data_IF_099425021411
#
_entry.id   IF_099425021411
#
_cell.length_a   1.000
_cell.length_b   1.000
_cell.length_c   1.000
_cell.angle_alpha   90.00
_cell.angle_beta   90.00
_cell.angle_gamma   90.00
#
_symmetry.space_group_name_H-M   'P 1'
#
loop_
_entity.id
_entity.type
_entity.pdbx_description
1 polymer ?
#
# COMPACT_ATOMS: atom_id res chain seq x y z
N UNK A 1 25.01 22.69 -64.56
CA UNK A 1 25.48 21.84 -63.46
C UNK A 1 25.18 20.39 -64.01
N UNK A 2 26.37 19.70 -63.38
CA UNK A 2 25.98 18.12 -64.16
C UNK A 2 25.16 17.47 -63.45
N UNK A 3 23.94 16.25 -63.94
CA UNK A 3 23.50 15.58 -63.57
C UNK A 3 23.48 15.00 -62.13
N UNK A 4 24.85 14.51 -62.01
CA UNK A 4 25.27 14.35 -60.66
C UNK A 4 25.27 15.19 -59.39
N UNK A 5 26.18 16.09 -59.68
CA UNK A 5 26.05 17.33 -58.65
C UNK A 5 24.57 18.08 -58.61
N UNK A 6 23.76 17.70 -59.01
CA UNK A 6 22.35 17.93 -59.28
C UNK A 6 21.73 17.17 -58.01
N UNK A 7 22.09 15.85 -58.66
CA UNK A 7 21.48 14.51 -57.64
C UNK A 7 22.11 14.83 -55.77
N UNK A 8 23.35 15.14 -55.93
CA UNK A 8 24.03 15.31 -54.85
C UNK A 8 23.55 16.07 -53.81
N UNK A 9 23.21 17.58 -54.68
CA UNK A 9 22.76 19.07 -53.72
C UNK A 9 21.16 18.56 -53.51
N UNK A 10 20.52 17.81 -54.53
CA UNK A 10 19.33 17.65 -53.17
C UNK A 10 19.46 16.37 -52.78
N UNK A 11 20.23 15.33 -52.70
CA UNK A 11 20.31 14.55 -51.40
C UNK A 11 20.89 14.67 -49.84
N UNK A 12 21.90 16.23 -50.66
CA UNK A 12 22.25 16.58 -49.08
C UNK A 12 21.21 17.75 -48.74
N UNK A 13 20.57 18.35 -49.45
CA UNK A 13 19.29 19.55 -48.64
C UNK A 13 18.15 18.39 -48.29
N UNK A 14 18.00 17.48 -48.98
CA UNK A 14 16.66 16.37 -48.23
C UNK A 14 17.74 15.90 -47.13
N UNK A 15 18.61 15.55 -46.60
CA UNK A 15 19.14 15.33 -45.42
C UNK A 15 19.07 16.41 -44.67
N UNK A 16 19.70 17.61 -45.09
CA UNK A 16 19.46 18.64 -44.09
C UNK A 16 17.99 19.04 -43.51
N UNK A 17 17.19 18.61 -44.44
CA UNK A 17 15.81 18.28 -44.22
C UNK A 17 15.46 17.67 -43.28
N UNK A 18 15.53 16.28 -43.42
CA UNK A 18 15.97 15.58 -42.23
C UNK A 18 16.33 15.89 -40.84
N UNK A 19 17.32 16.34 -40.80
CA UNK A 19 17.85 17.16 -39.55
C UNK A 19 17.35 18.09 -38.73
N UNK A 20 16.98 18.84 -39.51
CA UNK A 20 16.07 20.19 -39.16
C UNK A 20 14.50 19.48 -38.28
N UNK A 21 14.04 18.65 -38.60
CA UNK A 21 13.51 17.96 -37.87
C UNK A 21 12.95 17.65 -36.39
N UNK A 22 13.96 18.69 -35.04
CA UNK A 22 13.69 18.22 -33.95
C UNK A 22 12.79 19.91 -33.47
N UNK A 23 11.64 19.69 -33.80
CA UNK A 23 10.74 20.13 -33.27
C UNK A 23 10.52 20.13 -31.55
N UNK A 24 11.19 20.67 -31.31
CA UNK A 24 11.17 20.93 -29.61
C UNK A 24 10.26 20.69 -29.07
N UNK A 25 10.50 19.65 -28.41
CA UNK A 25 8.83 18.39 -28.00
C UNK A 25 8.35 19.08 -27.35
N UNK A 26 7.14 19.56 -27.92
CA UNK A 26 5.37 20.30 -27.69
C UNK A 26 4.92 20.04 -26.47
N UNK A 27 4.68 20.89 -25.03
CA UNK A 27 4.06 20.64 -23.98
C UNK A 27 2.86 19.25 -23.95
N UNK A 28 2.69 18.62 -23.60
CA UNK A 28 1.68 17.20 -23.52
C UNK A 28 0.88 17.68 -22.58
N UNK A 29 1.42 18.26 -21.08
CA UNK A 29 0.47 17.95 -19.51
C UNK A 29 1.78 19.40 -19.04
N UNK A 30 0.30 20.21 -18.33
CA UNK A 30 0.83 21.39 -17.20
C UNK A 30 0.09 20.82 -16.30
N UNK A 31 0.80 21.29 -14.89
CA UNK A 31 0.19 21.10 -13.24
C UNK A 31 0.72 22.64 -12.72
N UNK A 32 0.26 23.52 -12.38
CA UNK A 32 0.51 24.72 -11.65
C UNK A 32 -0.20 24.71 -9.65
N UNK A 33 1.19 24.78 -9.15
CA UNK A 33 1.02 25.10 -8.04
C UNK A 33 0.57 26.20 -6.94
N UNK A 34 0.79 26.82 -6.03
CA UNK A 34 0.71 27.60 -4.96
C UNK A 34 2.02 28.64 -6.15
N UNK A 35 3.16 28.09 -5.99
CA UNK A 35 4.21 29.75 -6.50
C UNK A 35 4.75 28.40 -7.72
N UNK A 36 4.59 27.03 -7.75
CA UNK A 36 5.58 26.59 -9.29
C UNK A 36 4.71 26.03 -9.89
N UNK A 37 5.63 25.51 -11.38
CA UNK A 37 4.66 25.01 -12.52
C UNK A 37 5.59 23.69 -12.84
N UNK A 38 4.84 22.68 -13.09
CA UNK A 38 5.22 21.37 -13.45
C UNK A 38 4.67 21.53 -14.79
N UNK A 39 5.72 20.95 -15.96
CA UNK A 39 5.30 20.74 -17.08
C UNK A 39 5.75 18.93 -17.60
N UNK A 40 5.17 18.45 -18.43
CA UNK A 40 5.62 17.20 -19.29
C UNK A 40 5.65 17.50 -20.70
N UNK A 41 7.00 17.57 -21.07
CA UNK A 41 7.02 17.42 -23.08
C UNK A 41 5.95 16.12 -23.47
N UNK A 42 5.80 15.92 -24.76
CA UNK A 42 5.66 15.07 -26.09
C UNK A 42 6.70 13.39 -25.47
N UNK A 43 7.95 14.06 -25.33
CA UNK A 43 8.88 12.98 -25.09
C UNK A 43 9.25 12.70 -23.82
N UNK A 44 8.00 12.91 -23.22
CA UNK A 44 8.14 11.95 -21.66
C UNK A 44 9.08 12.92 -20.39
N UNK A 45 9.73 13.95 -20.78
CA UNK A 45 10.07 14.98 -20.37
C UNK A 45 9.50 15.78 -19.26
N UNK A 46 9.86 15.46 -17.93
CA UNK A 46 9.91 16.50 -16.86
C UNK A 46 10.39 17.68 -16.60
N UNK A 47 9.86 19.04 -16.54
CA UNK A 47 10.21 20.53 -16.85
C UNK A 47 9.70 21.03 -15.45
N UNK A 48 10.41 21.85 -14.45
CA UNK A 48 9.76 22.42 -13.49
C UNK A 48 10.75 23.83 -13.47
N UNK A 49 9.39 24.86 -12.98
CA UNK A 49 9.87 26.03 -11.90
C UNK A 49 9.20 27.06 -11.02
N UNK A 50 9.64 28.24 -10.97
CA UNK A 50 8.84 28.93 -9.57
C UNK A 50 9.65 28.82 -8.23
N UNK A 51 9.02 28.48 -7.41
CA UNK A 51 9.40 28.45 -6.02
C UNK A 51 9.86 27.15 -5.82
N UNK A 52 10.48 26.98 -5.06
CA UNK A 52 11.29 25.66 -4.80
C UNK A 52 11.70 25.82 -3.26
N UNK A 53 11.56 26.45 -2.14
CA UNK A 53 11.82 26.58 -0.78
C UNK A 53 11.82 24.94 -0.29
N UNK A 54 10.76 24.11 -0.63
CA UNK A 54 10.36 22.88 -0.26
C UNK A 54 11.26 21.73 -0.60
N UNK A 55 11.75 22.35 -1.65
CA UNK A 55 11.93 20.66 -2.70
C UNK A 55 11.05 20.65 -3.83
N UNK A 56 9.84 21.59 -4.39
CA UNK A 56 9.03 21.35 -5.10
C UNK A 56 8.85 21.15 -6.78
N UNK A 57 9.82 21.39 -7.12
CA UNK A 57 10.50 21.48 -8.27
C UNK A 57 10.83 19.76 -8.56
N UNK A 58 11.90 19.10 -7.58
CA UNK A 58 12.43 17.93 -7.82
C UNK A 58 13.42 17.61 -8.19
N UNK A 59 14.48 19.34 -8.84
CA UNK A 59 15.67 19.07 -9.16
C UNK A 59 16.74 19.38 -7.95
N UNK A 60 16.94 18.38 -6.85
CA UNK A 60 17.87 17.88 -6.08
C UNK A 60 18.33 19.54 -5.22
N UNK A 61 17.65 21.07 -5.29
CA UNK A 61 17.74 22.01 -4.31
C UNK A 61 16.80 22.51 -3.92
N UNK A 62 16.56 23.80 -3.37
CA UNK A 62 15.89 24.22 -2.67
C UNK A 62 15.80 25.76 -3.20
N UNK A 63 16.64 25.82 -4.44
CA UNK A 63 17.00 27.34 -5.17
C UNK A 63 15.62 27.46 -5.91
N UNK A 64 14.70 28.75 -5.96
CA UNK A 64 14.05 29.04 -7.08
C UNK A 64 14.63 29.14 -8.33
N UNK A 65 13.45 28.36 -9.21
CA UNK A 65 13.70 28.53 -11.01
C UNK A 65 12.85 29.84 -11.17
N UNK A 66 13.64 30.72 -12.43
CA UNK A 66 12.86 31.81 -13.12
C UNK A 66 12.39 31.54 -14.27
N UNK A 67 13.10 29.88 -14.84
CA UNK A 67 13.01 29.81 -16.17
C UNK A 67 12.39 27.99 -15.98
N UNK A 68 11.73 27.14 -16.73
CA UNK A 68 12.25 25.70 -17.02
C UNK A 68 13.21 25.20 -16.68
N UNK A 69 12.85 23.91 -16.05
CA UNK A 69 14.57 23.38 -15.63
C UNK A 69 13.91 21.50 -15.49
N UNK A 70 14.79 21.14 -16.72
CA UNK A 70 14.19 19.37 -16.88
C UNK A 70 14.80 19.09 -15.41
N UNK A 71 13.95 17.94 -14.99
CA UNK A 71 14.07 17.50 -13.94
C UNK A 71 14.43 16.00 -14.31
N UNK A 72 15.79 15.10 -13.43
CA UNK A 72 16.26 14.52 -13.97
C UNK A 72 16.65 13.99 -15.73
N UNK A 73 17.23 12.30 -15.97
CA UNK A 73 17.09 12.42 -17.30
C UNK A 73 15.70 11.22 -18.11
N UNK A 74 15.13 11.15 -17.28
CA UNK A 74 13.96 10.81 -17.65
C UNK A 74 13.01 10.95 -19.03
N UNK A 75 12.39 10.16 -19.51
CA UNK A 75 11.62 10.28 -20.69
C UNK A 75 9.82 9.51 -20.74
N UNK A 76 9.81 9.39 -19.34
CA UNK A 76 8.86 8.35 -19.23
C UNK A 76 7.76 8.85 -18.19
N UNK A 77 7.74 9.79 -18.21
CA UNK A 77 6.28 10.52 -17.47
C UNK A 77 5.32 10.93 -17.96
N UNK A 78 4.13 10.28 -17.50
CA UNK A 78 2.97 10.03 -17.91
C UNK A 78 1.78 10.63 -17.43
N UNK A 79 1.56 11.79 -16.03
CA UNK A 79 1.16 12.37 -15.85
C UNK A 79 1.30 13.58 -14.48
N UNK A 80 1.31 14.58 -14.42
CA UNK A 80 1.61 15.42 -13.27
C UNK A 80 0.78 15.75 -12.49
N UNK A 81 0.65 16.18 -11.42
CA UNK A 81 -0.28 17.28 -10.36
C UNK A 81 0.60 17.87 -9.44
N UNK A 82 0.39 19.13 -9.08
CA UNK A 82 0.68 19.86 -8.36
C UNK A 82 0.18 20.60 -7.19
N UNK A 83 0.54 20.74 -5.78
CA UNK A 83 -0.18 20.95 -4.59
C UNK A 83 0.65 22.33 -3.95
N UNK A 84 0.23 22.81 -3.20
CA UNK A 84 0.45 23.91 -2.73
C UNK A 84 1.96 24.08 -2.78
N UNK A 85 2.89 23.05 -1.91
CA UNK A 85 4.39 22.87 -2.02
C UNK A 85 4.82 21.78 -2.30
N UNK A 86 4.30 20.86 -2.86
CA UNK A 86 4.38 19.56 -3.36
C UNK A 86 4.05 19.23 -4.41
N UNK A 87 4.41 18.25 -4.76
CA UNK A 87 4.30 17.38 -6.78
C UNK A 87 4.54 16.07 -6.31
N UNK A 88 3.00 15.27 -7.27
CA UNK A 88 3.10 14.06 -7.58
C UNK A 88 3.33 13.98 -9.28
N UNK A 89 3.35 12.90 -9.41
CA UNK A 89 3.76 12.40 -10.88
C UNK A 89 3.74 10.97 -11.03
N UNK A 90 2.93 10.54 -12.10
CA UNK A 90 2.86 8.91 -12.79
C UNK A 90 3.85 8.63 -13.37
N UNK A 91 4.60 7.78 -13.80
CA UNK A 91 5.32 7.15 -14.73
C UNK A 91 4.70 6.44 -15.36
N UNK A 92 5.07 6.09 -16.84
CA UNK A 92 4.17 5.21 -17.81
C UNK A 92 4.35 3.81 -17.72
N UNK A 93 5.13 3.26 -16.34
CA UNK A 93 5.30 2.08 -16.07
C UNK A 93 4.01 1.73 -14.98
N UNK A 94 3.46 3.09 -14.70
CA UNK A 94 2.34 3.22 -13.35
C UNK A 94 2.57 3.25 -12.07
N UNK A 95 3.95 3.79 -11.73
CA UNK A 95 4.89 3.94 -10.57
C UNK A 95 4.40 5.26 -10.01
N UNK A 96 3.53 5.53 -9.01
CA UNK A 96 3.75 7.15 -8.63
C UNK A 96 5.06 7.66 -7.78
N UNK A 97 5.04 8.90 -8.13
CA UNK A 97 5.97 9.90 -7.22
C UNK A 97 5.47 10.99 -6.63
N UNK A 98 6.22 11.10 -5.52
CA UNK A 98 5.96 12.82 -4.66
C UNK A 98 7.08 12.90 -4.33
N UNK A 99 7.26 14.31 -4.34
CA UNK A 99 8.37 15.53 -4.09
C UNK A 99 7.59 16.72 -3.60
N UNK A 100 8.95 17.27 -2.78
CA UNK A 100 8.57 18.69 -2.13
C UNK A 100 8.43 18.63 -0.47
N UNK A 101 7.35 19.67 -0.26
CA UNK A 101 6.86 19.64 1.13
C UNK A 101 6.41 18.39 2.01
N UNK A 102 6.84 17.79 2.99
CA UNK A 102 6.03 16.50 3.43
C UNK A 102 5.68 16.92 5.14
N UNK A 103 5.27 18.14 5.41
CA UNK A 103 4.87 18.54 7.10
C UNK A 103 4.12 17.64 7.28
N UNK A 104 2.77 17.50 6.12
CA UNK A 104 1.41 16.88 7.40
C UNK A 104 1.74 15.52 5.99
N UNK A 105 2.40 15.02 5.72
CA UNK A 105 2.23 13.89 5.06
C UNK A 105 1.82 13.92 3.53
N UNK A 106 1.97 14.37 2.53
CA UNK A 106 1.30 14.71 1.29
C UNK A 106 1.70 13.81 0.71
N UNK A 107 3.26 13.53 0.85
CA UNK A 107 4.00 12.39 -0.01
C UNK A 107 3.92 10.50 0.33
N UNK A 108 3.24 10.84 1.11
CA UNK A 108 2.55 9.65 1.87
C UNK A 108 3.75 8.42 1.96
N UNK A 109 5.02 8.98 2.29
CA UNK A 109 6.11 8.07 2.55
C UNK A 109 6.63 7.95 4.10
N UNK A 110 6.12 8.44 4.94
CA UNK A 110 6.28 8.50 6.63
C UNK A 110 8.00 9.50 6.80
N UNK A 111 8.28 10.14 5.49
CA UNK A 111 9.45 11.46 5.42
C UNK A 111 8.99 12.81 6.19
N UNK A 112 10.01 13.88 6.26
CA UNK A 112 9.58 15.32 5.98
C UNK A 112 9.93 15.92 5.24
N UNK A 113 10.22 15.76 4.16
CA UNK A 113 9.90 16.21 2.95
C UNK A 113 11.02 15.65 1.66
N UNK A 114 11.38 15.76 0.09
CA UNK A 114 12.21 15.01 -0.44
C UNK A 114 12.52 16.50 -1.73
N UNK A 115 13.61 16.28 -1.87
CA UNK A 115 14.31 17.00 -2.99
C UNK A 115 14.27 16.78 -4.42
N UNK A 116 13.99 15.63 -4.67
CA UNK A 116 14.11 14.90 -6.05
C UNK A 116 12.10 14.01 -5.81
N UNK A 117 11.56 13.56 -7.18
CA UNK A 117 11.03 12.93 -7.59
C UNK A 117 11.91 11.40 -6.31
N UNK A 118 11.21 10.79 -5.84
CA UNK A 118 10.72 9.85 -4.98
C UNK A 118 9.77 8.53 -5.13
N UNK A 119 9.64 7.44 -5.79
CA UNK A 119 9.12 6.16 -5.60
C UNK A 119 8.03 6.37 -5.24
N UNK A 120 6.73 6.51 -3.96
CA UNK A 120 5.54 6.12 -4.02
C UNK A 120 5.55 4.97 -4.12
N UNK A 121 5.94 3.74 -3.41
CA UNK A 121 5.12 2.80 -3.22
C UNK A 121 3.80 2.84 -2.97
N UNK A 122 2.81 2.20 -3.92
CA UNK A 122 1.44 2.40 -3.81
C UNK A 122 0.93 0.51 -3.30
N UNK A 123 1.59 0.87 -1.91
CA UNK A 123 1.36 -0.74 -1.44
C UNK A 123 0.22 -0.32 -0.35
N UNK A 124 -0.99 -0.84 -1.00
CA UNK A 124 -2.25 -0.79 0.08
C UNK A 124 -1.17 -2.21 0.95
N UNK A 125 -0.97 -1.51 1.88
CA UNK A 125 -0.40 -2.86 2.77
C UNK A 125 0.53 -3.97 2.20
N UNK A 126 1.74 -3.25 1.77
CA UNK A 126 3.23 -4.29 1.68
C UNK A 126 3.26 -4.11 3.12
N UNK A 127 2.59 -5.63 3.68
CA UNK A 127 3.40 -5.90 4.97
C UNK A 127 5.31 -6.21 4.08
N UNK A 128 6.33 -5.41 4.70
CA UNK A 128 7.40 -5.88 4.51
C UNK A 128 7.97 -6.73 4.03
N UNK A 129 8.99 -7.29 3.21
CA UNK A 129 8.99 -8.60 2.61
C UNK A 129 9.91 -9.34 3.77
N UNK A 130 10.33 -8.53 4.38
CA UNK A 130 10.99 -8.98 5.91
C UNK A 130 9.68 -9.45 6.97
N UNK A 131 8.49 -9.80 7.25
CA UNK A 131 7.71 -9.66 8.33
C UNK A 131 6.31 -10.75 8.20
N UNK A 132 6.46 -11.50 8.67
CA UNK A 132 5.33 -12.15 9.13
C UNK A 132 3.90 -11.46 8.81
N UNK A 133 2.79 -11.83 8.77
CA UNK A 133 1.45 -10.70 9.33
C UNK A 133 0.55 -12.14 9.52
N UNK A 134 -0.32 -12.08 10.61
CA UNK A 134 -1.33 -13.14 10.42
C UNK A 134 -2.63 -12.40 10.66
N UNK A 135 -3.74 -13.08 9.59
CA UNK A 135 -4.53 -12.65 9.14
C UNK A 135 -6.16 -13.18 9.76
N UNK A 136 -7.08 -13.51 10.69
CA UNK A 136 -8.45 -14.18 10.92
C UNK A 136 -8.84 -14.63 9.51
N UNK A 137 -9.41 -15.00 8.80
CA UNK A 137 -9.97 -14.95 7.58
C UNK A 137 -11.48 -15.54 7.55
N UNK A 138 -12.13 -16.41 8.78
CA UNK A 138 -13.30 -17.06 9.27
C UNK A 138 -13.20 -17.58 10.34
N UNK A 139 -14.36 -17.78 11.25
CA UNK A 139 -14.72 -17.93 12.73
C UNK A 139 -15.72 -18.72 12.28
N UNK A 140 -16.19 -20.04 12.38
CA UNK A 140 -17.15 -20.74 12.17
C UNK A 140 -17.62 -21.59 13.19
N UNK A 141 -19.12 -22.28 13.67
CA UNK A 141 -19.47 -23.21 14.55
C UNK A 141 -21.27 -22.97 14.41
N UNK A 142 -21.78 -23.80 15.14
CA UNK A 142 -22.63 -23.85 15.77
C UNK A 142 -23.74 -23.37 16.06
N UNK A 143 -24.83 -22.88 14.90
CA UNK A 143 -25.37 -21.50 15.14
C UNK A 143 -26.41 -22.06 16.96
N UNK A 144 -26.55 -22.79 16.88
CA UNK A 144 -27.61 -23.51 18.19
C UNK A 144 -26.80 -24.70 18.86
N UNK A 145 -26.59 -24.07 20.44
CA UNK A 145 -26.06 -25.40 21.25
C UNK A 145 -26.29 -25.32 22.89
N UNK A 146 -26.70 -26.55 23.44
CA UNK A 146 -27.16 -26.80 24.84
C UNK A 146 -25.94 -26.28 25.67
N UNK A 147 -26.15 -25.53 26.95
CA UNK A 147 -25.74 -25.71 27.74
C UNK A 147 -25.07 -26.79 28.42
N UNK A 148 -23.27 -27.32 28.70
CA UNK A 148 -23.23 -28.21 28.63
C UNK A 148 -22.99 -29.48 27.71
N UNK A 149 -22.95 -29.12 26.38
CA UNK A 149 -22.51 -29.40 25.05
C UNK A 149 -21.03 -28.92 24.83
N UNK A 150 -20.67 -29.67 23.67
CA UNK A 150 -19.19 -29.40 23.04
C UNK A 150 -19.83 -28.39 21.54
N UNK A 151 -19.22 -27.37 22.09
CA UNK A 151 -19.35 -26.32 20.75
C UNK A 151 -17.63 -26.87 19.88
N UNK A 152 -18.00 -26.70 18.44
CA UNK A 152 -17.39 -27.31 17.35
C UNK A 152 -16.80 -25.88 17.09
N UNK A 153 -15.72 -25.14 17.20
CA UNK A 153 -15.26 -23.77 16.68
C UNK A 153 -13.95 -24.04 15.78
N UNK A 154 -14.35 -24.05 14.42
CA UNK A 154 -13.28 -23.83 13.37
C UNK A 154 -12.88 -22.98 13.36
N UNK A 155 -11.86 -22.39 13.39
CA UNK A 155 -11.33 -20.92 12.77
C UNK A 155 -10.09 -21.04 11.45
N UNK A 156 -10.02 -20.33 10.50
CA UNK A 156 -9.06 -19.96 9.84
C UNK A 156 -7.83 -18.59 9.20
N UNK A 157 -7.23 -18.82 9.93
CA UNK A 157 -5.75 -17.84 9.44
C UNK A 157 -4.83 -18.15 8.12
N UNK A 158 -4.58 -17.03 8.20
CA UNK A 158 -3.45 -16.88 7.30
C UNK A 158 -2.09 -16.06 7.48
N UNK A 159 -0.89 -16.56 7.03
CA UNK A 159 0.11 -15.81 7.43
C UNK A 159 0.05 -14.90 5.81
N UNK A 160 -0.32 -13.94 5.94
CA UNK A 160 -0.48 -13.13 4.28
C UNK A 160 1.08 -12.29 4.87
N UNK A 161 2.05 -12.35 5.37
CA UNK A 161 3.26 -11.75 5.00
C UNK A 161 4.30 -12.41 4.19
N UNK A 162 5.75 -11.86 4.25
CA UNK A 162 6.87 -12.39 3.78
C UNK A 162 7.91 -12.97 4.28
N UNK A 163 7.03 -13.31 5.69
CA UNK A 163 7.83 -14.33 6.85
C UNK A 163 7.32 -15.23 7.13
N UNK A 164 8.13 -16.51 7.83
CA UNK A 164 7.02 -17.20 8.31
C UNK A 164 6.95 -16.60 9.58
N UNK A 165 5.75 -17.04 10.04
CA UNK A 165 5.12 -16.67 11.93
C UNK A 165 5.95 -17.91 12.82
N UNK A 166 6.50 -17.57 13.51
CA UNK A 166 7.36 -18.21 14.55
C UNK A 166 6.11 -19.08 15.82
N UNK A 167 6.35 -19.69 16.22
CA UNK A 167 5.37 -20.42 17.40
C UNK A 167 4.94 -19.45 18.10
N UNK A 168 3.06 -19.29 17.79
CA UNK A 168 2.15 -18.16 18.76
C UNK A 168 0.82 -19.47 19.29
N UNK A 169 -0.04 -18.59 20.12
CA UNK A 169 -1.19 -19.04 20.66
C UNK A 169 -2.63 -18.12 19.56
N UNK A 170 -3.42 -18.96 19.71
CA UNK A 170 -4.57 -18.85 18.84
C UNK A 170 -5.31 -18.80 20.75
N UNK A 171 -6.41 -17.58 21.05
CA UNK A 171 -7.03 -17.89 21.84
C UNK A 171 -8.05 -17.69 21.45
N UNK A 172 -9.41 -17.98 21.58
CA UNK A 172 -11.02 -17.94 21.85
C UNK A 172 -11.52 -17.80 22.83
N UNK A 173 -12.52 -16.72 22.51
CA UNK A 173 -13.14 -15.94 24.01
C UNK A 173 -14.77 -16.40 23.32
N UNK A 174 -15.69 -16.02 23.96
CA UNK A 174 -17.22 -16.19 24.07
C UNK A 174 -17.41 -14.80 24.28
N UNK A 175 -18.27 -14.17 23.18
CA UNK A 175 -18.88 -12.81 23.93
C UNK A 175 -19.80 -12.62 23.14
N UNK A 176 -20.05 -11.03 24.12
CA UNK A 176 -21.44 -10.79 23.88
C UNK A 176 -22.00 -9.57 22.86
N UNK A 177 -20.47 -9.16 21.66
CA UNK A 177 -20.79 -8.16 21.37
C UNK A 177 -20.19 -9.16 19.40
N UNK A 178 -20.53 -8.29 18.51
CA UNK A 178 -19.88 -8.70 16.81
C UNK A 178 -18.64 -8.10 16.04
N UNK A 179 -18.22 -6.94 17.34
CA UNK A 179 -16.79 -6.22 17.00
C UNK A 179 -15.80 -6.94 17.65
N UNK A 180 -14.72 -6.35 16.77
CA UNK A 180 -13.08 -7.00 17.47
C UNK A 180 -12.62 -6.48 18.42
N UNK A 181 -12.98 -5.87 19.44
CA UNK A 181 -13.27 -5.41 20.71
C UNK A 181 -13.14 -6.62 21.26
N UNK A 182 -11.91 -6.56 22.51
CA UNK A 182 -12.37 -8.01 23.62
C UNK A 182 -12.24 -7.48 24.88
N UNK A 183 -12.88 -6.24 25.03
CA UNK A 183 -13.72 -5.75 26.19
C UNK A 183 -14.80 -6.45 26.90
N UNK A 184 -14.65 -6.96 27.91
CA UNK A 184 -15.30 -7.60 28.53
C UNK A 184 -15.72 -9.26 27.99
N UNK A 185 -15.27 -9.49 27.19
CA UNK A 185 -15.36 -11.14 26.73
C UNK A 185 -14.59 -12.40 27.71
N UNK A 186 -15.46 -13.45 27.74
CA UNK A 186 -14.74 -14.51 28.68
C UNK A 186 -13.67 -15.42 27.56
N UNK A 187 -12.76 -15.23 28.51
CA UNK A 187 -11.64 -16.39 27.67
C UNK A 187 -12.32 -17.92 27.58
N UNK A 188 -12.27 -18.70 26.93
CA UNK A 188 -12.55 -20.10 27.10
C UNK A 188 -11.36 -21.13 26.21
N UNK A 189 -10.39 -20.62 26.30
CA UNK A 189 -9.13 -21.68 25.74
C UNK A 189 -8.41 -21.30 24.83
N UNK A 190 -7.24 -21.94 23.99
CA UNK A 190 -6.71 -21.75 23.41
C UNK A 190 -5.92 -23.06 22.74
N UNK A 191 -5.23 -22.72 21.49
CA UNK A 191 -4.05 -23.63 21.18
C UNK A 191 -3.24 -23.00 20.78
N UNK A 192 -1.78 -24.06 20.69
CA UNK A 192 -0.27 -23.37 20.17
C UNK A 192 -0.52 -23.73 18.61
N UNK A 193 0.40 -23.16 17.91
CA UNK A 193 0.68 -23.09 16.63
C UNK A 193 2.25 -22.82 16.68
N UNK A 194 3.02 -24.13 16.04
CA UNK A 194 4.32 -24.43 16.32
C UNK A 194 4.67 -23.21 15.75
N UNK A 195 4.33 -22.91 14.08
CA UNK A 195 4.67 -22.13 13.32
C UNK A 195 3.54 -22.21 11.94
N UNK A 196 3.37 -21.01 11.41
CA UNK A 196 2.94 -20.78 10.49
C UNK A 196 3.22 -20.25 8.60
N UNK A 197 4.16 -21.18 8.02
CA UNK A 197 4.69 -20.90 7.01
C UNK A 197 3.96 -19.16 5.81
N UNK A 198 4.83 -18.41 5.68
CA UNK A 198 4.25 -17.33 4.46
C UNK A 198 3.48 -17.66 3.59
N UNK A 199 2.44 -16.83 3.52
CA UNK A 199 1.56 -16.75 2.34
C UNK A 199 0.61 -18.43 2.55
N UNK A 200 0.72 -19.02 3.77
CA UNK A 200 -0.12 -20.69 4.02
C UNK A 200 -1.13 -20.58 4.89
N UNK A 201 -2.01 -20.98 4.77
CA UNK A 201 -3.44 -20.46 5.55
C UNK A 201 -3.62 -22.02 6.24
N UNK A 202 -4.12 -21.57 7.66
CA UNK A 202 -3.80 -23.05 8.47
C UNK A 202 -5.50 -23.03 8.90
N UNK A 203 -5.98 -24.26 9.24
CA UNK A 203 -7.39 -24.30 9.80
C UNK A 203 -7.30 -25.32 11.17
N UNK A 204 -7.70 -24.71 12.00
CA UNK A 204 -8.47 -25.24 13.48
C UNK A 204 -9.10 -25.04 13.89
N UNK A 205 -9.37 -26.26 14.11
CA UNK A 205 -10.56 -27.04 15.04
C UNK A 205 -10.39 -26.82 16.67
N UNK A 206 -11.21 -26.61 17.53
CA UNK A 206 -11.26 -25.95 18.66
C UNK A 206 -12.67 -26.76 19.68
N UNK A 207 -12.80 -27.54 20.08
CA UNK A 207 -13.49 -28.23 20.97
C UNK A 207 -13.98 -27.18 22.22
N UNK A 208 -15.07 -26.77 22.84
CA UNK A 208 -14.68 -26.51 23.56
C UNK A 208 -16.20 -26.62 24.51
N UNK A 209 -15.98 -27.20 25.91
CA UNK A 209 -17.35 -27.26 26.32
C UNK A 209 -18.25 -26.55 27.01
N UNK A 210 -19.26 -26.47 26.78
CA UNK A 210 -20.06 -25.09 27.04
C UNK A 210 -20.41 -25.34 28.54
N UNK A 211 -19.98 -24.46 29.56
CA UNK A 211 -20.28 -24.94 30.83
C UNK A 211 -22.05 -24.98 30.78
N UNK A 212 -22.50 -25.82 32.44
CA UNK A 212 -23.54 -25.99 32.64
C UNK A 212 -23.75 -24.28 32.64
N UNK A 213 -23.50 -23.71 33.59
CA UNK A 213 -23.85 -22.29 33.89
C UNK A 213 -23.72 -20.86 33.26
N UNK A 214 -23.37 -21.44 32.00
CA UNK A 214 -23.59 -20.31 31.23
C UNK A 214 -25.30 -19.54 30.69
N UNK A 215 -24.72 -18.66 31.05
CA UNK A 215 -27.07 -17.68 30.51
C UNK A 215 -26.60 -18.36 29.75
N UNK A 216 -28.65 -18.30 29.28
CA UNK A 216 -28.68 -18.68 28.19
C UNK A 216 -29.01 -17.38 27.09
N UNK A 217 -28.46 -17.29 25.95
CA UNK A 217 -28.54 -15.96 25.06
C UNK A 217 -28.57 -16.25 23.81
N UNK A 218 -27.97 -14.67 23.50
CA UNK A 218 -27.00 -14.36 22.01
C UNK A 218 -24.83 -14.36 22.30
N UNK A 219 -24.51 -15.09 21.39
CA UNK A 219 -23.10 -14.81 21.84
C UNK A 219 -22.49 -14.76 20.66
N UNK A 220 -21.08 -14.62 20.56
CA UNK A 220 -20.09 -14.75 19.44
C UNK A 220 -18.82 -15.48 20.01
N UNK A 221 -18.32 -16.29 18.92
CA UNK A 221 -17.05 -16.93 19.24
C UNK A 221 -15.73 -15.99 18.52
N UNK A 222 -15.17 -15.65 19.35
CA UNK A 222 -13.82 -14.71 19.13
C UNK A 222 -12.43 -15.54 19.11
N UNK A 223 -11.68 -15.17 18.10
CA UNK A 223 -10.24 -15.68 17.94
C UNK A 223 -9.47 -14.63 17.80
N UNK A 224 -8.16 -14.70 18.20
CA UNK A 224 -7.19 -13.72 18.24
C UNK A 224 -6.09 -14.68 17.93
N UNK A 225 -5.53 -14.83 16.82
CA UNK A 225 -4.04 -15.12 16.20
C UNK A 225 -3.20 -14.39 16.62
N UNK A 226 -2.21 -15.33 17.51
CA UNK A 226 -0.96 -14.47 18.14
C UNK A 226 -1.51 -14.17 19.25
N UNK A 227 -2.28 -14.35 20.54
CA UNK A 227 -3.21 -13.80 21.67
C UNK A 227 -1.83 -13.15 22.56
N UNK A 228 -0.55 -13.31 22.63
CA UNK A 228 0.53 -13.21 23.31
C UNK A 228 1.88 -12.14 22.63
N UNK A 229 1.04 -11.63 21.03
CA UNK A 229 1.80 -10.42 20.67
C UNK A 229 3.05 -10.84 20.44
N UNK A 230 3.69 -12.21 20.27
CA UNK A 230 5.22 -12.27 20.25
C UNK A 230 5.23 -12.95 18.76
N UNK A 231 4.79 -12.59 18.02
CA UNK A 231 4.82 -12.56 16.16
C UNK A 231 5.01 -10.98 16.30
N UNK A 232 6.45 -10.34 15.58
CA UNK A 232 6.02 -8.98 14.62
C UNK A 232 4.97 -9.12 13.63
N UNK A 233 4.53 -8.32 13.72
CA UNK A 233 3.24 -7.54 13.07
C UNK A 233 2.95 -6.43 12.96
N UNK A 234 2.16 -5.76 11.79
CA UNK A 234 2.65 -4.67 11.43
C UNK A 234 0.64 -3.97 11.75
N UNK A 235 -0.32 -5.38 11.80
CA UNK A 235 -1.25 -4.86 12.30
C UNK A 235 -2.35 -5.63 13.45
N UNK A 236 -2.04 -5.67 14.32
CA UNK A 236 -2.80 -6.46 15.45
C UNK A 236 -4.04 -6.36 15.59
N UNK A 237 -4.60 -5.88 14.65
CA UNK A 237 -6.37 -6.05 14.85
C UNK A 237 -6.85 -6.60 13.49
N UNK A 238 -6.35 -7.49 12.81
CA UNK A 238 -6.69 -8.26 11.63
C UNK A 238 -6.22 -9.76 11.87
N UNK A 239 -5.47 -10.18 12.90
CA UNK A 239 -5.42 -11.33 13.19
C UNK A 239 -6.48 -11.91 14.49
N UNK A 240 -7.67 -10.68 14.40
CA UNK A 240 -9.20 -11.36 15.25
C UNK A 240 -9.87 -11.24 13.98
N UNK A 241 -10.81 -12.67 14.75
CA UNK A 241 -11.26 -13.01 13.97
C UNK A 241 -12.94 -13.02 14.53
N UNK A 242 -14.08 -13.14 14.16
CA UNK A 242 -15.60 -13.10 14.53
C UNK A 242 -16.16 -14.32 14.13
N UNK A 243 -17.15 -15.02 15.23
CA UNK A 243 -18.05 -15.85 14.27
C UNK A 243 -19.25 -15.33 13.84
N UNK A 244 -20.23 -15.94 12.85
CA UNK A 244 -21.38 -15.44 13.20
C UNK A 244 -22.61 -15.85 14.73
N UNK A 245 -23.14 -14.80 14.81
CA UNK A 245 -24.34 -15.19 15.83
C UNK A 245 -24.54 -16.68 15.97
N UNK A 246 -24.35 -17.07 17.69
CA UNK A 246 -24.66 -17.92 18.11
C UNK A 246 -25.74 -18.62 19.46
N UNK A 247 -26.15 -19.35 19.65
CA UNK A 247 -27.86 -19.11 20.54
C UNK A 247 -26.89 -20.02 21.48
N UNK A 248 -27.21 -20.12 22.80
CA UNK A 248 -26.99 -20.76 23.92
C UNK A 248 -28.25 -21.02 24.47
N UNK A 249 -28.76 -22.06 24.52
CA UNK A 249 -30.16 -22.71 25.36
C UNK A 249 -30.03 -23.88 26.77
#
# INVERSE_FOLDING_TARGET
MPKSKLILFILISLLFLLISGNASPAVSQIAAGKWHTIAINTDGTLWAWGDNRYGQLGNNTTSDRSFPVQIGTGKNWASVAAGSAHTVGIKTDGTLWAWGNNMFGQLGNGTLYKLSPIEILLEATAIPAEQAELKAVAVTCQKLIKAGRNLNIKTIGKNIGGENASSFKIAFYLSLNPDKSLEGDTSIGGKSVSELVKKKTKNIVYLWNVPKTTAKGSYYIKTVWDSENVVNESDENNNIGVSKKIIIK
#
